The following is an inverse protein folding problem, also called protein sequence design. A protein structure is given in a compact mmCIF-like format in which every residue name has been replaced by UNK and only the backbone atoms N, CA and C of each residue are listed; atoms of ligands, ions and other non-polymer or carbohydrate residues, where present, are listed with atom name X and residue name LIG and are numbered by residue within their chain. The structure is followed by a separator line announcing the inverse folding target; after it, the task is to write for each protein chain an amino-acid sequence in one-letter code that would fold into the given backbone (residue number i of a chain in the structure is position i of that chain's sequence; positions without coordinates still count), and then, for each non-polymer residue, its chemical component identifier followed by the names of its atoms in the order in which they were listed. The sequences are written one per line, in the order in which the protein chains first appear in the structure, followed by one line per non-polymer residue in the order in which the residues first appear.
data_IF_804283128146
#
_entry.id   IF_804283128146
#
_cell.length_a   1.000
_cell.length_b   1.000
_cell.length_c   1.000
_cell.angle_alpha   90.00
_cell.angle_beta   90.00
_cell.angle_gamma   90.00
#
_symmetry.space_group_name_H-M   'P 1'
#
loop_
_entity.id
_entity.type
_entity.pdbx_description
1 polymer ?
#
# COMPACT_ATOMS: atom_id res chain seq x y z
N UNK A 1 -12.71 -33.32 -26.57
CA UNK A 1 -12.01 -32.86 -24.97
C UNK A 1 -10.92 -32.21 -25.89
N UNK A 2 -11.29 -30.75 -25.23
CA UNK A 2 -9.83 -29.54 -25.37
C UNK A 2 -10.26 -28.88 -24.10
N UNK A 3 -9.89 -28.95 -23.23
CA UNK A 3 -10.03 -27.80 -22.29
C UNK A 3 -9.11 -26.47 -22.45
N UNK A 4 -9.93 -25.31 -22.90
CA UNK A 4 -9.78 -24.43 -23.30
C UNK A 4 -9.72 -23.43 -21.62
N UNK A 5 -8.38 -23.14 -21.26
CA UNK A 5 -7.81 -22.38 -19.95
C UNK A 5 -7.82 -20.81 -20.12
N UNK A 6 -8.49 -19.90 -19.92
CA UNK A 6 -8.30 -18.80 -19.99
C UNK A 6 -7.64 -18.66 -19.21
N UNK A 7 -6.93 -17.48 -19.46
CA UNK A 7 -5.66 -16.59 -19.02
C UNK A 7 -5.85 -15.47 -18.12
N UNK A 8 -5.89 -15.75 -16.81
CA UNK A 8 -5.73 -14.97 -15.65
C UNK A 8 -4.82 -13.94 -15.62
N UNK A 9 -4.49 -12.65 -16.01
CA UNK A 9 -3.32 -11.94 -15.64
C UNK A 9 -3.94 -10.97 -14.44
N UNK A 10 -3.33 -11.11 -12.93
CA UNK A 10 -2.69 -10.27 -11.81
C UNK A 10 -1.69 -9.66 -12.08
N UNK A 11 -1.43 -8.35 -12.24
CA UNK A 11 -1.01 -7.59 -11.83
C UNK A 11 -0.05 -7.82 -10.91
N UNK A 12 0.63 -7.77 -10.12
CA UNK A 12 1.57 -7.43 -8.48
C UNK A 12 2.38 -6.45 -8.52
N UNK A 13 2.10 -5.29 -7.72
CA UNK A 13 3.63 -4.72 -7.63
C UNK A 13 4.35 -4.43 -6.13
N UNK A 14 5.59 -4.36 -6.13
CA UNK A 14 6.41 -5.17 -4.85
C UNK A 14 7.09 -3.72 -4.01
N UNK A 15 7.26 -4.17 -3.11
CA UNK A 15 7.56 -3.60 -1.93
C UNK A 15 8.98 -3.49 -1.33
N UNK A 16 10.19 -3.02 -1.14
CA UNK A 16 11.36 -3.38 -0.75
C UNK A 16 11.98 -2.27 0.42
N UNK A 17 11.63 -2.90 1.64
CA UNK A 17 12.44 -1.91 3.08
C UNK A 17 13.68 -1.71 3.21
N UNK A 18 14.60 -0.83 3.23
CA UNK A 18 15.51 -1.16 3.67
C UNK A 18 15.66 -0.34 4.55
N UNK A 19 16.35 -0.89 5.85
CA UNK A 19 16.48 -0.23 7.11
C UNK A 19 18.43 -0.27 7.27
N UNK A 20 19.26 0.54 7.36
CA UNK A 20 20.48 1.13 7.66
C UNK A 20 20.77 1.21 9.30
N UNK A 21 21.10 -0.09 9.95
CA UNK A 21 21.92 0.04 11.22
C UNK A 21 23.10 -0.79 11.61
N UNK A 22 24.02 -0.42 11.56
CA UNK A 22 25.83 -0.50 11.74
C UNK A 22 26.05 -0.95 13.57
N UNK A 23 25.75 -2.59 13.48
CA UNK A 23 25.65 -2.90 14.99
C UNK A 23 24.81 -4.23 14.56
N UNK A 24 25.48 -5.13 15.01
CA UNK A 24 25.04 -7.00 15.17
C UNK A 24 24.15 -7.40 14.28
N UNK A 25 24.53 -7.61 13.37
CA UNK A 25 23.00 -8.62 12.46
C UNK A 25 22.29 -9.61 13.46
N UNK A 26 21.00 -9.04 13.99
CA UNK A 26 19.72 -9.77 13.54
C UNK A 26 19.05 -9.32 12.62
N UNK A 27 19.15 -10.48 11.67
CA UNK A 27 18.18 -10.23 10.11
C UNK A 27 16.92 -9.33 11.07
N UNK A 28 16.71 -8.29 10.04
CA UNK A 28 15.50 -7.40 10.14
C UNK A 28 14.93 -8.52 9.22
N UNK A 29 13.39 -8.79 9.52
CA UNK A 29 12.98 -9.14 8.62
C UNK A 29 11.93 -7.85 7.97
N UNK A 30 12.50 -7.75 6.52
CA UNK A 30 11.65 -6.87 6.03
C UNK A 30 10.56 -7.30 5.40
N UNK A 31 9.42 -6.35 5.66
CA UNK A 31 7.72 -6.81 5.43
C UNK A 31 7.49 -6.34 3.77
N UNK A 32 7.45 -7.36 2.79
CA UNK A 32 7.66 -6.90 1.13
C UNK A 32 5.60 -7.24 1.25
N UNK A 33 5.64 -5.90 1.36
CA UNK A 33 3.51 -5.64 0.78
C UNK A 33 3.34 -5.14 -0.19
N UNK A 34 2.16 -5.82 -1.43
CA UNK A 34 1.91 -4.98 -2.38
C UNK A 34 0.22 -4.21 -1.77
N UNK A 35 0.49 -2.92 -2.91
CA UNK A 35 -1.04 -2.20 -2.76
C UNK A 35 -2.19 -2.83 -3.51
N UNK A 36 -3.21 -3.16 -3.02
CA UNK A 36 -4.05 -3.88 -3.59
C UNK A 36 -5.23 -2.93 -3.37
N UNK A 37 -5.75 -2.98 -4.24
CA UNK A 37 -6.92 -1.82 -4.45
C UNK A 37 -8.44 -2.73 -3.96
N UNK A 38 -8.90 -2.19 -2.74
CA UNK A 38 -10.07 -2.84 -2.76
C UNK A 38 -11.46 -2.62 -3.43
N UNK A 39 -11.68 -3.14 -4.34
CA UNK A 39 -13.22 -3.35 -5.15
C UNK A 39 -13.80 -4.21 -5.04
N UNK A 40 -14.83 -4.52 -6.14
CA UNK A 40 -15.91 -5.21 -5.63
C UNK A 40 -15.35 -6.68 -6.38
N UNK A 41 -14.49 -7.74 -5.56
CA UNK A 41 -13.76 -8.50 -5.95
C UNK A 41 -14.72 -10.23 -4.88
N UNK A 42 -15.00 -11.36 -6.04
CA UNK A 42 -15.26 -12.48 -5.76
C UNK A 42 -14.29 -13.33 -5.27
N UNK A 43 -14.91 -13.75 -4.06
CA UNK A 43 -14.09 -14.56 -3.12
C UNK A 43 -12.87 -15.44 -3.58
N UNK A 44 -13.28 -16.45 -4.66
CA UNK A 44 -12.40 -16.89 -5.18
C UNK A 44 -11.38 -16.53 -5.84
N UNK A 45 -11.45 -14.89 -6.46
CA UNK A 45 -10.55 -14.60 -7.10
C UNK A 45 -9.69 -13.68 -5.72
N UNK A 46 -10.77 -13.32 -5.01
CA UNK A 46 -9.41 -12.60 -3.24
C UNK A 46 -8.61 -13.77 -2.67
N UNK A 47 -8.63 -15.26 -2.44
CA UNK A 47 -8.21 -16.12 -2.27
C UNK A 47 -6.58 -16.50 -3.22
N UNK A 48 -7.47 -16.60 -4.78
CA UNK A 48 -6.13 -16.40 -5.57
C UNK A 48 -5.27 -15.57 -5.82
N UNK A 49 -5.39 -14.42 -5.40
CA UNK A 49 -4.31 -13.34 -5.00
C UNK A 49 -3.69 -13.26 -4.30
N UNK A 50 -4.09 -13.82 -2.78
CA UNK A 50 -3.45 -13.89 -1.33
C UNK A 50 -2.59 -15.33 -1.56
N UNK A 51 -2.99 -16.37 -2.46
CA UNK A 51 -2.16 -17.67 -3.16
C UNK A 51 -0.75 -17.12 -3.52
N UNK A 52 -1.17 -16.33 -5.31
CA UNK A 52 -0.29 -16.10 -5.72
C UNK A 52 0.75 -15.05 -5.31
N UNK A 53 0.69 -13.89 -4.80
CA UNK A 53 1.06 -13.11 -3.90
C UNK A 53 2.15 -13.54 -2.97
N UNK A 54 1.61 -15.11 -1.94
CA UNK A 54 2.38 -15.43 -1.52
C UNK A 54 3.60 -16.55 -1.95
N UNK A 55 2.90 -17.10 -2.84
CA UNK A 55 3.94 -17.69 -3.77
C UNK A 55 4.83 -17.16 -4.52
N UNK A 56 4.89 -15.48 -4.62
CA UNK A 56 5.81 -14.93 -5.24
C UNK A 56 6.48 -14.51 -3.87
N UNK A 57 6.22 -14.71 -2.73
CA UNK A 57 7.28 -14.04 -1.73
C UNK A 57 7.29 -12.72 -1.19
N UNK A 58 5.89 -12.39 -1.40
CA UNK A 58 4.81 -11.09 -0.83
C UNK A 58 4.86 -11.76 0.83
N UNK A 59 5.42 -10.76 1.71
CA UNK A 59 4.74 -11.11 2.85
C UNK A 59 3.07 -10.17 3.22
N UNK A 60 2.49 -9.61 2.37
CA UNK A 60 1.30 -9.06 2.54
C UNK A 60 0.42 -8.18 1.34
N UNK A 61 -0.75 -7.64 1.38
CA UNK A 61 -1.06 -6.51 1.09
C UNK A 61 -1.64 -5.53 1.89
N UNK A 62 -1.20 -4.12 1.56
CA UNK A 62 -1.49 -2.46 1.93
C UNK A 62 -2.90 -2.56 1.03
N UNK A 63 -4.20 -2.82 1.94
CA UNK A 63 -5.48 -2.82 1.58
C UNK A 63 -6.10 -1.32 1.33
N UNK A 64 -5.28 -0.95 -0.43
CA UNK A 64 -6.27 0.66 -0.32
C UNK A 64 -7.64 0.71 -0.60
N UNK A 65 -8.41 1.55 0.59
CA UNK A 65 -9.76 1.70 0.52
C UNK A 65 -9.91 2.75 0.30
N UNK A 66 -11.19 3.40 -0.54
CA UNK A 66 -11.52 4.77 -1.17
C UNK A 66 -12.43 5.01 -0.52
N UNK A 67 -14.09 4.08 -0.46
CA UNK A 67 -15.13 4.55 0.55
C UNK A 67 -15.47 3.42 1.44
N UNK A 68 -15.06 3.31 2.75
CA UNK A 68 -15.12 2.28 3.42
C UNK A 68 -16.60 2.05 3.65
N UNK A 69 -17.44 2.59 2.96
CA UNK A 69 -18.79 2.62 4.02
C UNK A 69 -19.46 1.37 2.41
N UNK A 70 -19.20 1.08 1.76
CA UNK A 70 -19.42 0.23 0.76
C UNK A 70 -19.58 -1.13 1.28
N UNK A 71 -20.88 -1.73 0.93
CA UNK A 71 -20.86 -3.03 1.24
C UNK A 71 -19.66 -4.14 1.20
N UNK A 72 -19.24 -3.83 -0.40
CA UNK A 72 -18.63 -5.22 -1.03
C UNK A 72 -17.23 -4.97 -0.37
N UNK A 73 -16.60 -3.54 0.31
CA UNK A 73 -15.88 -3.52 1.35
C UNK A 73 -15.56 -4.47 2.12
N UNK A 74 -16.35 -4.57 3.06
CA UNK A 74 -16.32 -5.87 4.16
C UNK A 74 -16.07 -6.96 3.50
N UNK A 75 -17.17 -7.46 2.71
CA UNK A 75 -16.93 -8.20 2.42
C UNK A 75 -15.69 -8.98 1.51
N UNK A 76 -14.93 -8.36 1.10
CA UNK A 76 -13.56 -8.51 0.70
C UNK A 76 -12.71 -8.92 2.01
N UNK A 77 -13.03 -7.84 2.63
CA UNK A 77 -12.22 -8.00 3.65
C UNK A 77 -11.91 -9.49 4.27
N UNK A 78 -13.61 -9.53 4.68
CA UNK A 78 -13.64 -10.67 5.56
C UNK A 78 -13.31 -12.51 4.60
N UNK A 79 -13.53 -12.33 3.06
CA UNK A 79 -12.77 -13.52 1.88
C UNK A 79 -11.00 -12.78 2.93
N UNK A 80 -10.95 -12.10 2.64
CA UNK A 80 -8.66 -11.90 2.69
C UNK A 80 -8.25 -11.93 3.83
N UNK A 81 -8.95 -11.59 5.17
CA UNK A 81 -8.48 -11.76 6.13
C UNK A 81 -8.47 -13.26 6.96
N UNK A 82 -9.68 -13.71 6.39
CA UNK A 82 -9.92 -15.39 6.91
C UNK A 82 -8.99 -16.50 6.00
N UNK A 83 -9.04 -16.37 5.05
CA UNK A 83 -8.38 -16.85 3.89
C UNK A 83 -6.40 -16.71 4.68
N UNK A 84 -6.14 -15.56 4.52
CA UNK A 84 -4.89 -15.51 4.99
C UNK A 84 -4.78 -16.44 6.18
N UNK A 85 -5.47 -15.59 7.25
CA UNK A 85 -5.58 -16.20 9.00
C UNK A 85 -5.24 -17.98 8.51
N UNK A 86 -6.00 -18.37 7.96
CA UNK A 86 -6.33 -20.06 7.95
C UNK A 86 -5.52 -20.91 6.72
N UNK A 87 -5.08 -20.03 5.86
CA UNK A 87 -4.25 -20.69 4.74
C UNK A 87 -2.74 -20.21 4.64
N UNK A 88 -2.46 -19.02 5.25
CA UNK A 88 -0.98 -18.12 5.25
C UNK A 88 -1.05 -17.59 6.30
N UNK A 89 -0.73 -18.20 7.14
CA UNK A 89 -0.25 -17.68 9.01
C UNK A 89 0.75 -16.71 8.50
N UNK A 90 1.64 -16.73 8.07
CA UNK A 90 2.69 -15.47 7.67
C UNK A 90 2.50 -14.26 6.78
N UNK A 91 1.20 -14.53 5.73
CA UNK A 91 0.77 -13.66 4.59
C UNK A 91 -0.08 -12.68 5.77
N UNK A 92 0.04 -11.31 5.72
CA UNK A 92 -0.41 -10.19 6.41
C UNK A 92 -0.73 -9.41 5.62
N UNK A 93 -1.96 -8.61 6.36
CA UNK A 93 -3.10 -7.79 5.96
C UNK A 93 -3.21 -6.13 6.82
N UNK A 94 -2.70 -5.21 5.98
CA UNK A 94 -3.05 -3.86 6.59
C UNK A 94 -3.89 -3.02 6.22
N UNK A 95 -4.95 -1.90 6.50
CA UNK A 95 -5.63 -1.18 5.98
C UNK A 95 -4.52 0.14 5.29
N UNK A 96 -4.96 0.79 4.49
CA UNK A 96 -4.23 1.93 3.66
C UNK A 96 -5.38 2.39 3.38
N UNK A 97 -5.76 4.07 4.32
CA UNK A 97 -7.24 4.42 4.01
C UNK A 97 -6.76 5.79 2.82
N UNK A 98 -7.62 5.21 1.85
CA UNK A 98 -7.29 6.37 0.67
C UNK A 98 -8.20 7.58 0.63
N UNK A 99 -7.11 9.01 1.68
CA UNK A 99 -8.16 9.59 1.96
C UNK A 99 -8.44 10.76 0.51
N UNK A 100 -7.47 10.24 -0.35
CA UNK A 100 -7.90 11.44 -1.85
C UNK A 100 -9.24 10.31 -2.81
N UNK A 101 -9.57 9.22 -2.47
CA UNK A 101 -10.57 8.62 -2.99
C UNK A 101 -11.67 9.04 -2.36
N UNK A 102 -11.44 8.61 -1.17
CA UNK A 102 -12.90 9.19 0.15
C UNK A 102 -13.18 10.52 -0.33
N UNK A 103 -12.37 11.40 -0.35
CA UNK A 103 -12.81 12.61 -0.83
C UNK A 103 -13.93 12.56 -1.75
N UNK A 104 -13.92 12.13 -2.93
CA UNK A 104 -14.49 12.03 -4.04
C UNK A 104 -15.81 11.02 -3.71
N UNK A 105 -16.20 10.51 -2.61
CA UNK A 105 -16.83 9.24 -2.34
C UNK A 105 -17.49 10.43 -1.28
N UNK A 106 -17.24 11.68 -0.70
CA UNK A 106 -17.97 12.53 0.51
C UNK A 106 -17.63 11.64 1.64
N UNK A 107 -16.79 11.16 1.75
CA UNK A 107 -16.35 10.42 3.49
C UNK A 107 -14.39 11.28 3.29
N UNK A 108 -14.50 11.34 4.72
CA UNK A 108 -13.19 11.36 5.01
C UNK A 108 -12.67 10.66 6.24
N UNK A 109 -11.69 11.24 7.02
CA UNK A 109 -10.57 10.29 8.06
C UNK A 109 -11.40 9.44 9.03
N UNK A 110 -12.78 10.02 9.90
CA UNK A 110 -13.51 9.13 10.25
C UNK A 110 -14.37 8.20 10.29
N UNK A 111 -14.76 8.24 8.54
CA UNK A 111 -15.55 7.18 8.13
C UNK A 111 -14.90 5.54 7.82
N UNK A 112 -13.26 6.07 8.64
CA UNK A 112 -12.48 4.56 8.91
C UNK A 112 -12.66 4.40 10.03
N UNK A 113 -12.92 4.86 11.01
CA UNK A 113 -12.70 4.36 12.37
C UNK A 113 -13.82 2.92 12.62
N UNK A 114 -14.82 2.89 11.90
CA UNK A 114 -15.60 1.72 11.67
C UNK A 114 -14.99 0.55 11.61
N UNK A 115 -14.54 0.33 10.10
CA UNK A 115 -13.41 -0.46 9.50
C UNK A 115 -12.34 -1.06 10.13
N UNK A 116 -11.58 0.05 10.77
CA UNK A 116 -10.19 -0.23 11.65
C UNK A 116 -10.40 -1.17 12.68
N UNK A 117 -11.59 -0.50 13.87
CA UNK A 117 -11.64 -1.22 15.05
C UNK A 117 -12.45 -2.43 14.56
N UNK A 118 -12.93 -3.15 13.43
CA UNK A 118 -13.28 -3.92 13.10
C UNK A 118 -12.53 -5.13 12.46
N UNK A 119 -11.28 -4.99 12.45
CA UNK A 119 -9.80 -5.57 11.43
C UNK A 119 -8.55 -5.49 12.17
N UNK A 120 -8.36 -4.48 12.84
CA UNK A 120 -7.31 -4.32 13.73
C UNK A 120 -6.74 -5.67 14.82
N UNK A 121 -7.58 -6.18 15.05
CA UNK A 121 -7.43 -7.25 16.14
C UNK A 121 -7.44 -8.26 15.12
N UNK A 122 -7.56 -8.23 13.99
CA UNK A 122 -7.52 -9.95 13.13
C UNK A 122 -6.17 -10.70 13.16
N UNK A 123 -6.39 -11.81 13.22
CA UNK A 123 -4.99 -12.99 13.63
C UNK A 123 -3.87 -12.51 12.15
N UNK A 124 -4.59 -11.97 11.48
CA UNK A 124 -3.99 -11.62 9.68
C UNK A 124 -3.57 -10.38 9.64
N UNK A 125 -3.98 -9.26 10.81
CA UNK A 125 -3.74 -7.96 10.48
C UNK A 125 -1.98 -7.67 10.58
N UNK A 126 -1.52 -7.09 10.08
CA UNK A 126 -0.37 -7.00 9.95
C UNK A 126 0.15 -6.08 11.67
N UNK A 127 0.82 -6.31 12.18
CA UNK A 127 1.23 -5.70 13.75
C UNK A 127 2.70 -5.65 13.54
N UNK A 128 3.08 -4.23 14.15
CA UNK A 128 4.35 -3.90 14.80
C UNK A 128 4.96 -5.06 16.17
N UNK A 129 6.79 -5.12 15.87
CA UNK A 129 6.68 -6.07 17.11
C UNK A 129 6.54 -5.31 18.49
N UNK A 130 5.94 -3.99 18.48
CA UNK A 130 5.42 -3.87 19.77
C UNK A 130 4.14 -3.82 20.02
N UNK A 131 3.27 -4.57 18.95
CA UNK A 131 1.98 -5.43 19.16
C UNK A 131 0.98 -4.52 18.18
N UNK A 132 1.48 -3.00 18.31
CA UNK A 132 0.78 -2.07 17.87
C UNK A 132 -0.12 -3.08 16.23
N UNK A 133 -1.36 -2.62 15.55
CA UNK A 133 -1.68 -3.23 14.28
C UNK A 133 -1.31 -1.44 13.46
N UNK A 134 -0.63 -1.93 12.06
CA UNK A 134 -0.12 -1.16 10.84
C UNK A 134 -1.28 0.02 10.29
N UNK A 135 -1.34 1.13 10.37
CA UNK A 135 -2.10 1.95 9.57
C UNK A 135 -0.99 2.89 8.51
N UNK A 136 -1.65 2.82 7.70
CA UNK A 136 -1.28 3.74 6.00
C UNK A 136 -2.53 4.62 5.42
N UNK A 137 -1.63 5.46 5.19
CA UNK A 137 -2.77 6.20 4.00
C UNK A 137 -2.41 6.48 2.41
N UNK A 138 -3.03 6.86 1.48
CA UNK A 138 -2.97 7.44 0.22
C UNK A 138 -3.17 8.79 0.57
N UNK A 139 -2.62 9.56 0.25
CA UNK A 139 -2.53 10.88 0.89
C UNK A 139 -2.87 11.54 2.43
N UNK A 140 -2.71 12.62 2.39
CA UNK A 140 -3.24 13.44 3.58
C UNK A 140 -4.62 13.87 3.86
N UNK A 141 -5.37 13.87 3.20
CA UNK A 141 -6.54 13.99 2.97
C UNK A 141 -6.62 15.48 2.81
N UNK A 142 -5.76 16.13 2.34
CA UNK A 142 -5.66 18.07 2.75
C UNK A 142 -6.17 18.64 4.58
N UNK A 143 -6.10 17.81 5.67
CA UNK A 143 -5.96 17.69 6.74
C UNK A 143 -4.83 18.42 7.89
N UNK A 144 -5.42 19.00 8.61
CA UNK A 144 -4.23 19.70 9.52
C UNK A 144 -3.92 19.12 10.47
N UNK A 145 -2.56 18.59 11.57
CA UNK A 145 -1.83 17.96 12.20
C UNK A 145 -3.21 17.80 13.80
N UNK A 146 -3.70 19.12 14.11
CA UNK A 146 -4.80 18.65 15.21
C UNK A 146 -5.84 17.54 14.98
N UNK A 147 -6.44 17.51 13.60
CA UNK A 147 -7.14 16.66 13.10
C UNK A 147 -6.60 15.19 12.77
N UNK A 148 -5.03 15.13 12.87
CA UNK A 148 -5.16 13.73 12.90
C UNK A 148 -4.60 13.26 14.06
N UNK A 149 -4.11 14.25 15.20
CA UNK A 149 -4.39 14.12 16.37
C UNK A 149 -4.98 13.48 17.11
N UNK A 150 -6.42 14.42 17.19
CA UNK A 150 -7.62 13.78 17.66
C UNK A 150 -8.24 12.61 16.73
N UNK A 151 -7.96 12.44 15.94
CA UNK A 151 -8.18 11.11 15.35
C UNK A 151 -7.50 9.33 15.68
N UNK A 152 -6.32 10.09 16.16
CA UNK A 152 -4.86 9.11 16.79
C UNK A 152 -5.34 8.64 18.22
N UNK A 153 -5.46 9.96 18.85
CA UNK A 153 -6.31 9.78 20.26
C UNK A 153 -7.31 9.00 20.40
N UNK A 154 -8.10 8.87 19.58
CA UNK A 154 -9.14 7.80 19.24
C UNK A 154 -8.61 6.55 20.10
N UNK A 155 -7.29 5.92 19.84
CA UNK A 155 -6.85 5.02 19.86
C UNK A 155 -5.75 4.41 20.97
N UNK A 156 -5.79 5.51 21.55
CA UNK A 156 -5.00 5.52 22.90
C UNK A 156 -3.39 6.06 22.24
N UNK A 157 -3.41 6.14 21.56
CA UNK A 157 -1.69 6.38 20.94
C UNK A 157 -1.61 4.49 20.75
N UNK A 158 -2.54 3.66 20.66
CA UNK A 158 -1.60 2.10 19.98
C UNK A 158 -1.83 1.34 19.21
N UNK A 159 -1.37 2.63 18.22
CA UNK A 159 -1.56 2.01 16.72
C UNK A 159 -0.26 2.27 16.28
N UNK A 160 0.62 1.91 14.90
CA UNK A 160 1.60 2.57 14.40
C UNK A 160 1.25 2.93 12.94
N UNK A 161 1.72 4.43 12.84
CA UNK A 161 0.82 4.82 11.68
C UNK A 161 2.08 5.28 10.61
N UNK A 162 1.86 5.67 9.73
CA UNK A 162 3.21 5.47 8.73
C UNK A 162 2.13 6.01 7.38
N UNK A 163 1.53 7.25 7.21
CA UNK A 163 1.27 7.99 6.30
C UNK A 163 1.73 8.21 4.92
N UNK A 164 1.41 8.19 3.55
CA UNK A 164 2.23 9.15 2.17
C UNK A 164 0.92 10.12 2.28
N UNK A 165 2.01 10.86 2.81
CA UNK A 165 1.13 12.93 2.92
C UNK A 165 2.45 13.47 1.89
N UNK A 166 2.56 12.60 0.69
CA UNK A 166 3.34 13.05 -0.60
C UNK A 166 3.02 14.37 -0.72
N UNK A 167 1.62 14.77 -1.05
CA UNK A 167 0.98 16.43 -1.06
C UNK A 167 1.15 17.32 0.07
N UNK A 168 1.74 16.59 1.13
CA UNK A 168 2.15 17.88 2.20
C UNK A 168 2.93 18.84 1.80
N UNK A 169 3.20 20.32 1.97
CA UNK A 169 3.97 21.31 1.37
C UNK A 169 5.41 20.81 2.39
N UNK A 170 7.20 20.70 1.75
CA UNK A 170 7.84 20.35 2.07
C UNK A 170 8.32 18.91 3.28
N UNK A 171 7.16 17.96 2.50
CA UNK A 171 7.10 16.49 2.73
C UNK A 171 8.36 15.90 1.85
N UNK A 172 8.30 16.15 1.24
CA UNK A 172 9.64 15.57 -0.06
C UNK A 172 11.37 16.13 0.15
N UNK A 173 11.30 17.36 1.40
CA UNK A 173 12.40 18.32 1.40
C UNK A 173 13.06 17.53 2.51
N UNK A 174 13.13 16.84 3.51
CA UNK A 174 13.24 17.02 4.90
C UNK A 174 13.07 17.81 5.59
N UNK A 175 12.37 18.70 5.47
CA UNK A 175 12.51 20.23 6.02
C UNK A 175 12.23 19.99 8.10
N UNK A 176 12.61 20.50 8.47
CA UNK A 176 12.59 20.29 10.34
C UNK A 176 11.14 20.81 10.43
N UNK A 177 10.73 22.06 9.92
CA UNK A 177 9.10 22.51 10.25
C UNK A 177 8.38 21.64 9.53
N UNK A 178 8.62 20.57 8.68
CA UNK A 178 7.44 19.58 8.61
C UNK A 178 7.49 18.48 9.87
N UNK A 179 8.77 18.35 10.34
CA UNK A 179 8.61 17.36 11.79
C UNK A 179 7.84 18.12 13.11
N UNK A 180 8.39 19.49 12.78
CA UNK A 180 7.61 20.26 14.25
C UNK A 180 6.52 20.19 14.18
N UNK A 181 6.05 20.21 12.70
CA UNK A 181 4.19 20.15 12.51
C UNK A 181 3.71 18.44 12.57
N UNK A 182 4.21 17.51 12.05
CA UNK A 182 3.93 16.77 11.68
C UNK A 182 4.24 15.22 12.76
N UNK A 183 5.54 15.68 13.51
CA UNK A 183 5.91 14.74 13.91
C UNK A 183 5.39 13.94 15.13
N UNK A 184 4.58 14.26 16.10
CA UNK A 184 4.06 13.72 16.64
C UNK A 184 2.58 13.09 16.46
N UNK A 185 2.50 12.92 15.08
CA UNK A 185 1.28 12.76 14.45
C UNK A 185 1.79 11.45 14.05
N UNK A 186 3.18 11.08 13.55
CA UNK A 186 3.20 9.66 12.64
C UNK A 186 4.25 9.37 13.51
N UNK A 187 4.41 7.55 13.24
CA UNK A 187 5.20 7.07 13.58
C UNK A 187 6.07 6.89 12.38
N UNK A 188 5.88 7.12 11.54
CA UNK A 188 7.32 7.11 10.48
C UNK A 188 6.17 7.43 8.78
N UNK A 189 7.42 7.71 7.88
CA UNK A 189 7.34 7.97 6.70
C UNK A 189 6.81 7.12 5.81
N UNK A 190 6.21 7.00 4.54
CA UNK A 190 6.20 6.26 3.65
C UNK A 190 5.91 7.32 2.32
N UNK A 191 5.89 6.82 0.94
CA UNK A 191 5.61 7.40 -0.51
C UNK A 191 5.35 6.41 -1.54
N UNK A 192 4.18 6.63 -2.05
CA UNK A 192 4.37 6.31 -3.65
C UNK A 192 4.75 7.20 -4.48
N UNK A 193 5.06 7.99 -4.60
CA UNK A 193 5.92 8.52 -5.39
C UNK A 193 7.03 8.13 -5.98
N UNK A 194 7.84 7.04 -5.55
CA UNK A 194 8.85 5.61 -6.35
C UNK A 194 8.18 4.93 -7.45
N UNK A 195 6.60 4.96 -7.63
CA UNK A 195 5.66 4.00 -7.64
C UNK A 195 5.23 4.11 -9.57
N UNK A 196 5.31 5.55 -9.82
CA UNK A 196 4.70 6.01 -10.90
C UNK A 196 5.86 6.18 -11.96
N UNK A 197 5.80 5.44 -13.05
CA UNK A 197 6.70 5.74 -14.19
C UNK A 197 6.16 6.56 -14.92
N UNK A 198 6.99 7.74 -15.24
CA UNK A 198 6.95 9.06 -16.52
C UNK A 198 5.87 7.77 -17.82
N UNK A 199 4.97 8.74 -18.08
CA UNK A 199 3.98 7.94 -19.39
C UNK A 199 5.61 8.23 -20.28
N UNK A 200 5.11 7.36 -21.05
CA UNK A 200 6.42 7.54 -22.07
C UNK A 200 7.56 7.67 -22.14
N UNK A 201 7.89 7.09 -20.61
CA UNK A 201 9.09 7.10 -20.26
C UNK A 201 9.49 5.53 -19.50
N UNK A 202 10.91 5.45 -19.94
CA UNK A 202 11.44 4.14 -19.43
C UNK A 202 12.04 4.13 -18.01
N UNK A 203 11.96 4.99 -17.22
CA UNK A 203 12.13 5.45 -16.12
C UNK A 203 11.35 4.56 -15.10
N UNK A 204 11.42 4.30 -13.78
CA UNK A 204 10.16 3.43 -12.92
C UNK A 204 9.30 4.93 -12.02
N UNK A 205 10.27 6.05 -12.07
CA UNK A 205 9.90 7.05 -11.13
C UNK A 205 10.06 8.42 -11.34
N UNK A 206 9.27 9.48 -11.42
CA UNK A 206 8.77 10.85 -11.48
C UNK A 206 10.61 11.21 -10.54
N UNK A 207 10.18 10.64 -9.42
CA UNK A 207 11.17 10.80 -8.24
C UNK A 207 12.47 9.82 -8.19
N UNK A 208 13.75 10.66 -8.11
CA UNK A 208 14.70 9.51 -7.87
C UNK A 208 14.60 9.74 -5.98
N UNK A 209 14.30 8.89 -5.50
CA UNK A 209 13.63 8.73 -4.34
C UNK A 209 14.09 7.98 -3.11
N UNK A 210 15.03 7.51 -3.37
CA UNK A 210 15.69 6.34 -2.67
C UNK A 210 16.80 7.24 -1.18
N UNK A 211 17.38 7.43 -1.84
CA UNK A 211 18.81 8.42 -0.89
C UNK A 211 17.87 9.06 -0.46
N UNK A 212 16.75 10.36 -0.61
CA UNK A 212 16.05 11.15 0.70
C UNK A 212 15.06 10.29 1.34
N UNK A 213 14.11 8.94 1.36
CA UNK A 213 13.57 8.46 2.05
C UNK A 213 14.84 7.86 2.96
N UNK A 214 15.86 7.24 2.59
CA UNK A 214 16.63 6.98 3.38
C UNK A 214 17.47 7.97 4.62
N UNK A 215 18.03 8.98 3.93
CA UNK A 215 18.08 10.25 4.42
C UNK A 215 17.37 10.79 5.54
N UNK A 216 16.26 10.98 5.70
CA UNK A 216 15.13 11.42 6.42
C UNK A 216 15.08 10.51 7.36
N UNK A 217 14.50 9.17 7.04
CA UNK A 217 14.29 8.32 8.56
C UNK A 217 15.99 7.98 8.83
N UNK A 218 16.95 8.04 8.92
CA UNK A 218 18.29 8.15 9.37
C UNK A 218 18.24 9.58 10.26
N UNK A 219 18.05 10.80 9.91
CA UNK A 219 18.13 11.88 10.54
C UNK A 219 16.71 12.16 11.56
N UNK A 220 15.86 11.33 11.93
CA UNK A 220 14.75 11.62 12.72
C UNK A 220 14.51 10.45 13.41
N UNK A 221 15.19 9.76 13.26
CA UNK A 221 14.91 7.80 13.36
C UNK A 221 14.18 7.35 13.87
N UNK A 222 13.47 7.41 12.81
CA UNK A 222 12.35 6.82 12.32
C UNK A 222 12.70 5.70 11.55
N UNK A 223 11.85 4.81 11.94
CA UNK A 223 12.29 3.49 11.76
C UNK A 223 11.89 2.56 10.16
N UNK A 224 11.42 3.32 9.66
CA UNK A 224 10.58 2.82 8.61
C UNK A 224 10.75 4.13 7.36
N UNK A 225 11.27 4.17 6.28
CA UNK A 225 10.61 4.27 4.91
C UNK A 225 10.18 3.85 3.88
N UNK A 226 9.60 3.96 3.86
CA UNK A 226 8.37 2.84 2.80
C UNK A 226 8.87 3.18 0.96
N UNK A 227 9.13 2.24 0.20
CA UNK A 227 8.98 2.95 -1.11
C UNK A 227 8.42 1.56 -2.36
N UNK A 228 7.33 2.47 -2.28
CA UNK A 228 6.53 1.50 -3.57
C UNK A 228 7.24 1.29 -5.37
N UNK A 229 7.47 0.12 -5.63
CA UNK A 229 8.14 -0.10 -7.11
C UNK A 229 7.21 -0.65 -7.38
N UNK A 230 7.14 -0.38 -8.93
CA UNK A 230 5.86 -0.56 -10.24
C UNK A 230 6.56 -1.54 -11.07
N UNK A 231 6.21 -2.05 -11.95
CA UNK A 231 7.18 -3.14 -12.98
C UNK A 231 6.49 -2.85 -14.10
N UNK A 232 5.10 -1.64 -13.89
CA UNK A 232 4.03 -1.27 -15.42
C UNK A 232 2.47 -1.15 -15.10
N UNK A 233 2.06 -0.18 -14.50
CA UNK A 233 0.83 0.43 -14.01
C UNK A 233 -0.08 0.59 -15.38
N UNK A 234 -0.97 -0.36 -15.55
CA UNK A 234 -2.26 -0.06 -16.41
C UNK A 234 -3.31 0.18 -15.62
N UNK A 235 -2.96 1.91 -15.81
CA UNK A 235 -4.54 3.09 -15.57
C UNK A 235 -4.94 2.78 -17.09
N UNK A 236 -6.35 2.41 -17.17
CA UNK A 236 -7.58 2.70 -18.50
C UNK A 236 -7.05 4.10 -18.79
N UNK A 237 -6.40 4.93 -19.42
CA UNK A 237 -5.84 5.81 -19.70
C UNK A 237 -6.41 5.84 -21.30
N UNK A 238 -7.37 5.37 -22.50
CA UNK A 238 -8.26 5.64 -23.37
C UNK A 238 -6.41 5.84 -24.29
N UNK A 239 -6.02 4.64 -25.19
CA UNK A 239 -5.43 4.53 -26.15
C UNK A 239 -4.20 4.16 -26.82
N UNK A 240 -3.70 3.10 -26.31
CA UNK A 240 -2.52 2.57 -26.30
C UNK A 240 -3.03 1.19 -26.89
N UNK A 241 -2.76 0.68 -27.97
CA UNK A 241 -2.39 -1.01 -28.54
C UNK A 241 -0.75 -1.22 -28.60
N UNK A 242 -0.78 -1.91 -27.25
CA UNK A 242 0.32 -2.55 -27.05
C UNK A 242 0.07 -4.21 -27.92
N UNK A 243 0.72 -4.31 -28.70
CA UNK A 243 0.81 -5.36 -29.81
C UNK A 243 2.06 -6.26 -29.23
N UNK A 244 2.13 -7.12 -28.64
CA UNK A 244 3.67 -7.99 -28.41
C UNK A 244 3.24 -9.02 -29.30
N UNK A 245 3.23 -9.11 -30.56
CA UNK A 245 4.14 -9.84 -31.54
C UNK A 245 5.63 -10.56 -31.50
N UNK A 246 5.55 -11.64 -31.17
CA UNK A 246 7.43 -12.08 -31.70
C UNK A 246 7.24 -12.79 -32.68
N UNK A 247 7.96 -12.13 -33.86
CA UNK A 247 8.03 -12.12 -35.05
C UNK A 247 7.56 -13.91 -35.31
N UNK A 248 6.84 -14.36 -36.72
CA UNK A 248 6.64 -14.83 -37.71
C UNK A 248 5.72 -14.25 -38.65
N UNK A 249 6.22 -14.21 -39.93
CA UNK A 249 5.69 -13.59 -40.87
C UNK A 249 4.83 -14.67 -41.27
N UNK A 250 3.59 -14.29 -41.57
CA UNK A 250 2.68 -14.80 -42.86
C UNK A 250 1.72 -13.60 -43.18
N UNK A 251 1.17 -12.80 -43.66
CA UNK A 251 0.03 -12.35 -44.36
C UNK A 251 -1.31 -12.55 -44.03
N UNK A 252 -2.52 -11.35 -45.05
CA UNK A 252 -3.76 -11.20 -44.73
C UNK A 252 -4.35 -10.71 -43.67
N UNK A 253 -4.82 -9.22 -43.82
CA UNK A 253 -6.09 -8.70 -44.93
C UNK A 253 -6.93 -9.42 -44.69
N UNK A 254 -8.46 -8.78 -44.05
CA UNK A 254 -9.07 -7.49 -44.15
C UNK A 254 -9.47 -6.80 -42.77
#
# INVERSE_FOLDING_TARGET
MALNRGFMAALASFLVLTTADLGAAKAVTRGVFAKYMVGNVYEDHAHQDIKDASAMGLDGFALNIGDPSQDFVRQTLNYMFDYARDNYPDFKLFISMDLWAAGSAKKGLNDFVGILRDYMGHGAYYKRPNGYPFISTFADGGLENTTWMDWRNKWANEIYFVPDFGGSKAYCLSDPGWWEYWGDVVDGIFSWESTWPLRGSTQTSYWKNETWISSTCSFHRLTFGFLGLSMLQYENSVGFLLRLEPQALTTWSI
#
